data_IF_463336489241
#
_entry.id   IF_463336489241
#
_cell.length_a   1.000
_cell.length_b   1.000
_cell.length_c   1.000
_cell.angle_alpha   90.00
_cell.angle_beta   90.00
_cell.angle_gamma   90.00
#
_symmetry.space_group_name_H-M   'P 1'
#
loop_
_entity.id
_entity.type
_entity.pdbx_description
1 polymer ?
#
# COMPACT_ATOMS: atom_id res chain seq x y z
N UNK A 1 -11.70 5.24 -18.71
CA UNK A 1 -11.85 3.43 -18.72
C UNK A 1 -10.65 3.49 -17.18
N UNK A 2 -10.81 2.71 -16.12
CA UNK A 2 -10.19 2.95 -14.97
C UNK A 2 -9.41 1.42 -15.00
N UNK A 3 -7.64 2.08 -14.90
CA UNK A 3 -7.06 0.96 -15.07
C UNK A 3 -6.56 0.60 -13.32
N UNK A 4 -6.60 -1.15 -13.51
CA UNK A 4 -5.91 -1.80 -11.96
C UNK A 4 -5.01 -2.15 -12.11
N UNK A 5 -4.26 -1.52 -11.50
CA UNK A 5 -2.48 -1.84 -11.18
C UNK A 5 -2.71 -2.87 -9.89
N UNK A 6 -2.14 -3.49 -9.99
CA UNK A 6 -2.01 -4.76 -8.66
C UNK A 6 -0.04 -4.55 -8.86
N UNK A 7 0.05 -3.86 -7.62
CA UNK A 7 1.26 -2.99 -7.32
C UNK A 7 2.26 -5.08 -6.89
N UNK A 8 1.75 -6.12 -6.72
CA UNK A 8 2.49 -7.24 -6.17
C UNK A 8 3.12 -8.12 -7.57
N UNK A 9 2.54 -7.32 -9.20
CA UNK A 9 2.87 -8.08 -10.21
C UNK A 9 3.10 -7.08 -11.31
N UNK A 10 2.62 -5.67 -11.15
CA UNK A 10 3.11 -5.10 -12.44
C UNK A 10 3.86 -3.59 -12.53
N UNK A 11 3.96 -3.84 -11.73
CA UNK A 11 4.91 -1.90 -11.04
C UNK A 11 6.20 -1.92 -10.72
N UNK A 12 7.18 -1.11 -11.84
CA UNK A 12 8.69 -1.08 -11.24
C UNK A 12 8.88 -0.78 -10.10
N UNK A 13 9.87 -1.48 -9.78
CA UNK A 13 10.14 -1.24 -8.25
C UNK A 13 10.79 0.49 -8.23
N UNK A 14 10.68 1.20 -8.93
CA UNK A 14 11.11 2.49 -8.76
C UNK A 14 10.08 3.50 -8.88
N UNK A 15 8.58 3.12 -9.52
CA UNK A 15 7.32 3.78 -9.69
C UNK A 15 6.51 2.96 -8.24
N UNK A 16 6.69 1.78 -7.27
CA UNK A 16 6.39 1.06 -6.16
C UNK A 16 7.15 2.29 -5.02
N UNK A 17 8.26 2.54 -5.33
CA UNK A 17 9.17 3.13 -4.67
C UNK A 17 8.60 5.00 -4.46
N UNK A 18 8.71 5.44 -5.44
CA UNK A 18 7.93 6.75 -5.73
C UNK A 18 6.52 6.98 -5.12
N UNK A 19 5.56 6.05 -5.65
CA UNK A 19 4.14 6.26 -4.71
C UNK A 19 4.15 5.87 -3.53
N UNK A 20 5.41 4.97 -3.00
CA UNK A 20 5.23 4.59 -1.16
C UNK A 20 5.68 5.71 -0.51
N UNK A 21 6.56 6.38 -1.08
CA UNK A 21 7.04 7.36 -0.59
C UNK A 21 5.63 8.78 0.07
N UNK A 22 5.40 9.06 -1.32
CA UNK A 22 4.27 10.15 -1.86
C UNK A 22 3.32 9.89 -0.60
N UNK A 23 2.77 8.10 -0.09
CA UNK A 23 1.64 8.04 0.49
C UNK A 23 1.63 8.28 1.88
N UNK A 24 3.04 8.15 2.31
CA UNK A 24 3.23 8.04 3.35
C UNK A 24 3.66 9.34 4.21
N UNK A 25 4.10 10.47 3.02
CA UNK A 25 4.17 11.94 3.70
C UNK A 25 2.74 12.32 3.68
N UNK A 26 1.56 12.20 2.45
CA UNK A 26 0.75 12.77 3.14
C UNK A 26 -0.31 12.11 4.00
N UNK A 27 0.07 10.97 4.60
CA UNK A 27 -0.51 10.05 5.36
C UNK A 27 -0.18 10.77 7.08
N UNK A 28 1.63 10.42 6.80
CA UNK A 28 2.05 11.38 8.11
C UNK A 28 1.16 13.03 8.15
N UNK A 29 1.86 13.75 7.12
CA UNK A 29 0.89 15.41 6.92
C UNK A 29 -0.77 15.16 7.53
N UNK A 30 -1.73 14.65 7.05
CA UNK A 30 -2.88 14.15 7.60
C UNK A 30 -3.06 13.76 8.83
N UNK A 31 -2.33 13.31 9.07
CA UNK A 31 -2.15 12.64 10.73
C UNK A 31 -1.87 13.78 12.51
N UNK A 32 -1.44 15.09 11.62
CA UNK A 32 -1.02 16.09 12.38
C UNK A 32 0.81 15.93 12.32
N UNK A 33 1.48 15.02 11.31
CA UNK A 33 2.69 15.55 11.31
C UNK A 33 3.68 14.66 11.36
N UNK A 34 2.73 13.62 12.48
CA UNK A 34 3.56 12.33 13.13
C UNK A 34 3.01 11.18 13.16
N UNK A 35 2.98 10.27 13.14
CA UNK A 35 2.65 8.83 13.50
C UNK A 35 3.04 8.33 14.28
N UNK A 36 2.85 7.45 15.62
CA UNK A 36 3.48 6.87 16.73
C UNK A 36 3.00 5.24 16.23
N UNK A 37 3.71 4.10 16.72
CA UNK A 37 3.67 3.08 16.55
C UNK A 37 4.31 2.33 17.55
N UNK A 38 3.75 1.09 18.43
CA UNK A 38 4.34 0.66 19.70
C UNK A 38 5.23 -0.62 18.60
N UNK A 39 6.31 -1.32 18.86
CA UNK A 39 7.13 -2.37 18.55
C UNK A 39 6.16 -3.44 18.38
N UNK A 40 4.72 -3.58 19.22
CA UNK A 40 4.02 -4.59 18.80
C UNK A 40 3.16 -4.35 17.85
N UNK A 41 2.97 -3.12 17.85
CA UNK A 41 1.60 -2.68 16.30
C UNK A 41 2.81 -2.97 15.04
N UNK A 42 4.30 -2.73 14.76
CA UNK A 42 4.97 -2.49 13.83
C UNK A 42 5.26 -4.12 13.57
N UNK A 43 5.16 -5.18 14.31
CA UNK A 43 5.46 -6.62 14.23
C UNK A 43 3.71 -7.19 13.84
N UNK A 44 2.98 -6.76 14.22
CA UNK A 44 1.64 -7.22 14.05
C UNK A 44 1.19 -6.40 12.31
N UNK A 45 1.78 -5.46 12.06
CA UNK A 45 1.56 -5.06 10.99
C UNK A 45 2.29 -5.88 9.78
N UNK A 46 3.63 -5.73 10.12
CA UNK A 46 4.28 -6.72 9.13
C UNK A 46 3.79 -8.27 8.89
N UNK A 47 3.68 -8.62 9.66
CA UNK A 47 3.22 -10.00 9.57
C UNK A 47 1.74 -10.57 9.27
N UNK A 48 0.75 -9.15 9.05
CA UNK A 48 -0.33 -9.24 8.09
C UNK A 48 -0.27 -8.73 7.09
N UNK A 49 1.22 -8.14 6.91
CA UNK A 49 1.25 -8.04 5.26
C UNK A 49 1.38 -8.90 4.51
N UNK A 50 2.38 -9.86 5.32
CA UNK A 50 2.52 -10.83 3.92
C UNK A 50 1.74 -11.91 4.12
N UNK A 51 0.07 -11.87 3.91
CA UNK A 51 -1.01 -12.10 3.70
C UNK A 51 -1.84 -11.18 2.95
N UNK A 52 -1.40 -10.33 2.71
CA UNK A 52 -1.97 -8.85 2.07
C UNK A 52 -1.71 -8.48 0.85
N UNK A 53 -1.92 -7.57 -0.40
CA UNK A 53 -1.51 -6.92 -1.69
C UNK A 53 -2.83 -5.91 -1.70
N UNK A 54 -1.77 -4.70 -2.05
CA UNK A 54 -2.39 -3.15 -1.85
C UNK A 54 -2.84 -3.01 -3.41
N UNK A 55 -4.30 -2.99 -4.02
CA UNK A 55 -4.35 -2.66 -5.41
C UNK A 55 -4.20 -1.53 -5.30
N UNK A 56 -4.35 -1.08 -6.36
CA UNK A 56 -4.60 0.81 -6.82
C UNK A 56 -5.15 0.57 -8.22
N UNK A 57 -6.44 1.50 -8.01
CA UNK A 57 -7.52 1.64 -9.03
C UNK A 57 -6.90 3.65 -9.58
N UNK A 58 -6.28 3.25 -10.89
CA UNK A 58 -5.85 4.58 -11.87
C UNK A 58 -7.02 4.96 -12.48
N UNK A 59 -7.83 6.56 -12.06
CA UNK A 59 -9.21 7.08 -12.86
C UNK A 59 -8.61 8.24 -12.48
N UNK A 60 -9.70 8.91 -12.91
CA UNK A 60 -9.76 10.65 -12.48
C UNK A 60 -9.13 10.75 -10.80
N UNK A 61 -9.41 9.81 -10.15
CA UNK A 61 -8.56 9.95 -8.92
C UNK A 61 -7.93 8.73 -9.02
N UNK A 62 -7.21 8.41 -7.44
CA UNK A 62 -6.29 7.50 -7.54
C UNK A 62 -7.17 6.97 -6.08
N UNK A 63 -7.23 5.63 -6.21
CA UNK A 63 -7.56 4.43 -5.08
C UNK A 63 -7.09 3.65 -4.58
N UNK A 64 -6.37 3.05 -3.10
CA UNK A 64 -6.24 2.47 -3.02
C UNK A 64 -6.52 1.38 -1.89
N UNK A 65 -6.70 0.12 -2.42
CA UNK A 65 -7.00 -1.16 -1.47
C UNK A 65 -6.18 -2.07 -1.27
N UNK A 66 -6.27 -2.61 0.15
CA UNK A 66 -5.76 -3.44 0.91
C UNK A 66 -6.86 -5.03 0.16
N UNK A 67 -6.32 -5.51 0.08
CA UNK A 67 -7.02 -7.02 -0.13
C UNK A 67 -6.36 -8.17 -0.18
N UNK A 68 -7.00 -9.60 0.35
CA UNK A 68 -6.33 -10.80 0.85
C UNK A 68 -5.83 -11.29 -0.49
N UNK A 69 -4.19 -11.84 -0.11
CA UNK A 69 -3.69 -12.53 -1.30
C UNK A 69 -4.08 -13.82 -1.90
N UNK A 70 -5.02 -13.90 -3.00
CA UNK A 70 -5.60 -15.27 -3.11
C UNK A 70 -4.46 -16.33 -2.77
N UNK A 71 -4.75 -17.24 -2.58
CA UNK A 71 -3.81 -18.63 -2.32
C UNK A 71 -2.91 -18.98 -3.55
N UNK A 72 -3.73 -18.91 -4.55
CA UNK A 72 -3.40 -19.28 -6.29
C UNK A 72 -2.06 -18.80 -6.73
N UNK A 73 -1.96 -17.31 -6.03
CA UNK A 73 -0.70 -16.57 -6.93
C UNK A 73 0.75 -16.69 -5.69
N UNK A 74 0.46 -18.18 -5.59
CA UNK A 74 1.94 -18.45 -4.61
C UNK A 74 3.43 -19.20 -5.62
#
# INVERSE_FOLDING_TARGET
>A
MAQIINLSEHASDEDVHYLTSLLIYHLVERCGGQLQFTLQEVRQIRDSLATKMVQIQLGNDVRLRIIDRLPELR
#
